data_IF_914625651000
#
_entry.id   IF_914625651000
#
_cell.length_a   1.000
_cell.length_b   1.000
_cell.length_c   1.000
_cell.angle_alpha   90.00
_cell.angle_beta   90.00
_cell.angle_gamma   90.00
#
_symmetry.space_group_name_H-M   'P 1'
#
loop_
_entity.id
_entity.type
_entity.pdbx_description
1 polymer ?
#
# COMPACT_ATOMS: atom_id res chain seq x y z
N UNK A 1 -0.01 9.33 -1.32
CA UNK A 1 0.50 9.95 -0.84
C UNK A 1 0.45 10.11 0.89
N UNK A 2 -0.49 11.15 1.12
CA UNK A 2 -1.06 11.50 2.96
C UNK A 2 -0.76 10.18 3.85
N UNK A 3 -1.47 9.07 3.43
CA UNK A 3 -2.02 8.06 3.86
C UNK A 3 -0.27 7.25 4.39
N UNK A 4 0.91 6.96 3.12
CA UNK A 4 1.72 6.55 3.36
C UNK A 4 2.38 7.81 4.39
N UNK A 5 2.53 8.74 4.24
CA UNK A 5 2.77 9.80 4.93
C UNK A 5 3.20 9.80 6.58
N UNK A 6 1.81 9.56 7.38
CA UNK A 6 1.26 8.94 8.52
C UNK A 6 1.59 7.97 9.29
N UNK A 7 1.90 6.61 7.99
CA UNK A 7 2.23 5.28 8.72
C UNK A 7 3.63 4.99 8.43
N UNK A 8 4.39 5.73 7.33
CA UNK A 8 5.65 5.20 7.04
C UNK A 8 6.64 4.99 8.38
N UNK A 9 6.55 5.76 9.45
CA UNK A 9 7.17 5.76 10.84
C UNK A 9 6.75 4.84 11.93
N UNK A 10 5.73 3.81 11.74
CA UNK A 10 4.86 3.04 12.01
C UNK A 10 4.98 1.67 11.40
N UNK A 11 4.60 1.37 10.07
CA UNK A 11 4.56 -0.07 9.56
C UNK A 11 5.27 0.47 8.15
N UNK A 12 5.61 -0.48 7.65
CA UNK A 12 5.43 -1.26 6.32
C UNK A 12 4.38 -1.07 5.38
N UNK A 13 4.46 0.12 4.25
CA UNK A 13 3.10 0.59 3.61
C UNK A 13 3.45 -0.13 1.78
N UNK A 14 2.22 -0.74 1.92
CA UNK A 14 2.42 -1.38 0.02
C UNK A 14 1.56 -1.11 -0.77
N UNK A 15 1.63 0.07 -1.65
CA UNK A 15 0.63 0.41 -2.57
C UNK A 15 0.69 -0.09 -3.46
N UNK A 16 -0.86 -0.82 -3.80
CA UNK A 16 -1.23 -1.75 -4.85
C UNK A 16 -1.77 -0.74 -5.93
N UNK A 17 -0.94 0.21 -6.97
CA UNK A 17 -1.99 0.65 -8.48
C UNK A 17 -2.43 -0.17 -8.61
N UNK A 18 -3.59 0.82 -9.89
CA UNK A 18 -4.35 -0.34 -11.24
C UNK A 18 -3.63 -0.22 -12.04
N UNK A 19 -2.41 0.13 -12.58
CA UNK A 19 -1.68 0.41 -13.81
C UNK A 19 -0.14 0.82 -13.76
N UNK A 20 0.51 0.74 -14.64
CA UNK A 20 2.11 0.75 -14.36
C UNK A 20 2.09 2.15 -14.96
N UNK A 21 1.73 3.20 -15.38
CA UNK A 21 1.34 4.43 -15.25
C UNK A 21 1.44 5.09 -13.99
N UNK A 22 0.12 4.81 -13.91
CA UNK A 22 0.07 4.66 -11.52
C UNK A 22 0.79 4.48 -10.95
N UNK A 23 1.76 3.73 -11.07
CA UNK A 23 2.65 2.94 -10.39
C UNK A 23 3.55 3.72 -10.48
N UNK A 24 4.03 4.66 -11.51
CA UNK A 24 5.06 5.28 -11.77
C UNK A 24 4.94 7.20 -10.71
N UNK A 25 3.63 7.54 -11.20
CA UNK A 25 2.96 9.10 -10.85
C UNK A 25 2.92 8.66 -9.50
N UNK A 26 2.52 7.66 -8.64
CA UNK A 26 2.56 7.26 -6.94
C UNK A 26 4.04 7.15 -6.49
N UNK A 27 4.61 6.33 -6.91
CA UNK A 27 5.99 6.40 -6.73
C UNK A 27 6.68 7.79 -6.87
N UNK A 28 6.89 8.32 -7.69
CA UNK A 28 7.38 10.04 -8.06
C UNK A 28 6.66 10.83 -6.87
N UNK A 29 5.54 10.68 -6.60
CA UNK A 29 4.60 11.67 -5.81
C UNK A 29 5.10 11.19 -4.19
N UNK A 30 5.13 10.17 -4.15
CA UNK A 30 6.05 9.22 -2.64
C UNK A 30 7.30 9.66 -2.15
N UNK A 31 8.48 9.67 -3.35
CA UNK A 31 9.67 9.94 -3.33
C UNK A 31 9.92 11.62 -2.87
N UNK A 32 9.02 12.74 -3.60
CA UNK A 32 8.60 14.01 -3.42
C UNK A 32 8.05 14.39 -1.77
N UNK A 33 7.12 13.49 -1.32
CA UNK A 33 6.48 13.68 -0.21
C UNK A 33 7.42 14.34 1.02
N UNK A 34 6.96 15.40 1.43
CA UNK A 34 7.98 15.81 2.72
C UNK A 34 7.29 14.90 3.97
N UNK A 35 8.25 14.21 4.60
CA UNK A 35 8.53 13.42 5.89
C UNK A 35 8.66 12.20 4.95
N UNK A 36 8.47 11.66 4.21
CA UNK A 36 9.06 10.40 3.74
C UNK A 36 10.03 10.61 2.67
N UNK A 37 11.59 9.71 3.24
CA UNK A 37 12.95 10.07 2.34
C UNK A 37 12.71 9.34 1.23
N UNK A 38 13.44 9.93 0.09
CA UNK A 38 13.37 9.77 -1.15
C UNK A 38 13.99 7.66 -1.52
N UNK A 39 14.89 7.75 -0.50
CA UNK A 39 15.59 6.36 -0.29
C UNK A 39 14.85 5.33 0.16
N UNK A 40 13.81 5.51 0.73
CA UNK A 40 12.84 4.79 1.27
C UNK A 40 12.01 4.18 0.83
N UNK A 41 11.64 4.71 -0.69
CA UNK A 41 10.33 4.41 -1.16
C UNK A 41 10.93 3.65 -2.81
N UNK A 42 10.67 2.34 -2.30
CA UNK A 42 10.99 1.61 -3.90
C UNK A 42 9.89 1.01 -4.95
N UNK A 43 10.34 1.19 -5.58
CA UNK A 43 9.34 -0.13 -6.71
C UNK A 43 9.33 -0.82 -6.75
N UNK A 44 7.57 -2.11 -7.33
CA UNK A 44 7.86 -3.48 -7.19
C UNK A 44 7.01 -3.64 -8.53
N UNK A 45 7.76 -4.09 -10.12
CA UNK A 45 7.00 -4.68 -10.51
C UNK A 45 8.11 -5.63 -11.89
N UNK A 46 7.46 -6.31 -12.65
CA UNK A 46 7.87 -7.12 -13.93
C UNK A 46 9.49 -6.59 -13.97
N UNK A 47 8.54 -5.27 -14.58
CA UNK A 47 10.24 -4.76 -15.18
C UNK A 47 10.49 -3.24 -14.62
N UNK A 48 11.91 -2.55 -14.84
CA UNK A 48 12.25 -1.43 -14.43
C UNK A 48 12.07 0.00 -15.06
N UNK A 49 12.39 1.27 -15.40
CA UNK A 49 11.77 2.25 -15.93
C UNK A 49 12.27 1.64 -17.39
N UNK A 50 13.76 1.28 -17.87
CA UNK A 50 14.03 0.92 -18.81
C UNK A 50 13.53 -0.26 -19.71
N UNK A 51 12.41 -1.07 -19.07
CA UNK A 51 11.87 -2.23 -19.83
C UNK A 51 12.63 -3.75 -18.99
N UNK A 52 13.84 -3.24 -18.27
CA UNK A 52 14.75 -4.19 -17.84
C UNK A 52 13.83 -5.03 -16.77
N UNK A 53 14.07 -6.64 -17.05
CA UNK A 53 13.44 -7.32 -16.21
C UNK A 53 13.78 -7.61 -14.44
N UNK A 54 12.59 -7.36 -13.46
CA UNK A 54 13.66 -7.32 -11.94
C UNK A 54 13.49 -8.75 -11.48
N UNK A 55 13.54 -9.85 -12.28
CA UNK A 55 13.39 -10.78 -11.45
C UNK A 55 14.05 -11.61 -10.56
N UNK A 56 15.93 -11.10 -10.74
CA UNK A 56 16.71 -11.71 -9.99
C UNK A 56 16.57 -10.70 -8.76
N UNK A 57 15.58 -9.68 -8.80
CA UNK A 57 15.78 -8.67 -7.34
C UNK A 57 14.34 -8.66 -6.29
N UNK A 58 13.57 -9.76 -6.93
CA UNK A 58 12.47 -9.90 -6.31
C UNK A 58 12.34 -9.88 -5.05
N UNK A 59 13.08 -11.01 -4.38
CA UNK A 59 13.17 -11.62 -3.18
C UNK A 59 13.82 -10.16 -2.40
N UNK A 60 14.83 -9.65 -2.79
CA UNK A 60 15.25 -9.05 -1.84
C UNK A 60 14.45 -7.44 -2.20
N UNK A 61 13.38 -7.05 -3.08
CA UNK A 61 12.51 -5.95 -3.01
C UNK A 61 11.70 -6.32 -1.49
N UNK A 62 11.06 -7.91 -1.59
CA UNK A 62 10.11 -8.55 -1.17
C UNK A 62 11.00 -8.46 0.64
N UNK A 63 11.93 -8.72 0.39
CA UNK A 63 12.52 -8.50 1.89
C UNK A 63 12.42 -7.33 2.53
N UNK A 64 13.02 -6.28 1.43
CA UNK A 64 13.20 -4.88 1.84
C UNK A 64 11.85 -4.05 2.44
N UNK A 65 11.14 -4.93 1.86
CA UNK A 65 9.82 -4.01 2.12
C UNK A 65 9.05 -4.08 3.37
N UNK A 66 9.45 -5.18 3.91
CA UNK A 66 8.82 -5.61 5.89
C UNK A 66 9.91 -5.11 6.30
N UNK A 67 11.23 -4.85 5.97
CA UNK A 67 12.23 -4.61 7.08
C UNK A 67 12.14 -3.11 7.66
N UNK A 68 12.66 -2.78 9.09
CA UNK A 68 12.86 -1.55 9.40
C UNK A 68 13.86 -0.64 9.17
N UNK A 69 14.09 -0.02 8.71
CA UNK A 69 15.28 0.78 8.06
C UNK A 69 16.40 1.82 9.41
N UNK A 70 17.44 1.62 9.42
CA UNK A 70 18.35 2.26 10.13
C UNK A 70 18.61 1.93 11.66
N UNK A 71 18.29 0.18 11.90
CA UNK A 71 18.45 -0.18 13.12
C UNK A 71 17.19 -0.43 13.82
N UNK A 72 17.58 -0.93 15.37
CA UNK A 72 16.63 -1.27 16.39
C UNK A 72 16.18 0.06 16.98
N UNK A 73 16.98 0.99 16.85
CA UNK A 73 16.66 2.40 17.25
C UNK A 73 16.10 3.23 16.10
N UNK A 74 15.35 2.94 15.10
CA UNK A 74 14.81 4.05 14.02
C UNK A 74 13.54 3.53 13.73
N UNK A 75 12.41 4.29 13.38
CA UNK A 75 11.16 3.98 13.38
C UNK A 75 10.92 4.08 12.10
N UNK A 76 11.40 4.21 11.06
CA UNK A 76 11.44 4.08 9.40
C UNK A 76 11.09 2.88 9.33
N UNK A 77 10.30 3.21 8.38
CA UNK A 77 9.83 1.71 7.04
C UNK A 77 9.65 2.00 6.14
N UNK A 78 9.70 1.02 4.86
CA UNK A 78 9.67 1.18 3.42
C UNK A 78 8.18 1.79 2.86
N UNK A 79 8.10 2.60 2.12
CA UNK A 79 7.23 2.44 1.08
C UNK A 79 7.05 2.15 -0.36
N UNK A 80 6.66 0.64 -0.23
CA UNK A 80 6.78 0.33 -1.73
C UNK A 80 5.44 -0.07 -2.50
N UNK A 81 5.76 0.89 -3.90
CA UNK A 81 4.69 0.67 -4.67
C UNK A 81 4.75 0.08 -5.66
N UNK A 82 4.06 -0.88 -5.75
CA UNK A 82 3.59 -1.70 -7.16
C UNK A 82 2.26 -1.38 -7.44
N UNK A 83 2.18 -2.22 -9.31
CA UNK A 83 0.85 -2.33 -9.98
C UNK A 83 0.32 -3.66 -9.29
N UNK A 84 -0.80 -3.88 -10.43
CA UNK A 84 -1.29 -5.07 -10.18
C UNK A 84 0.03 -6.16 -9.61
N UNK A 85 0.72 -6.25 -10.60
CA UNK A 85 1.79 -7.77 -10.50
C UNK A 85 2.16 -7.88 -9.01
N UNK A 86 2.23 -7.21 -7.56
CA UNK A 86 2.59 -6.97 -6.85
C UNK A 86 1.72 -7.70 -5.49
N UNK A 87 0.46 -7.13 -6.24
CA UNK A 87 -0.34 -7.81 -5.34
C UNK A 87 -0.87 -9.40 -5.74
N UNK A 88 -0.13 -10.02 -6.13
CA UNK A 88 -0.10 -11.49 -6.49
C UNK A 88 1.04 -12.49 -6.11
N UNK A 89 0.99 -13.68 -5.27
CA UNK A 89 2.45 -14.35 -5.28
C UNK A 89 3.80 -14.48 -4.28
N UNK A 90 3.40 -12.85 -3.64
CA UNK A 90 4.50 -12.28 -2.81
C UNK A 90 4.04 -12.47 -1.58
N UNK A 91 4.95 -13.24 -0.74
CA UNK A 91 4.50 -12.87 0.89
C UNK A 91 5.71 -11.73 1.82
N UNK A 92 4.87 -10.76 2.09
CA UNK A 92 5.13 -10.23 2.72
C UNK A 92 4.93 -10.47 4.68
N UNK A 93 6.01 -10.65 4.86
CA UNK A 93 6.34 -10.77 6.06
C UNK A 93 6.84 -10.05 7.14
N UNK A 94 6.19 -9.03 7.54
CA UNK A 94 6.82 -8.31 8.71
C UNK A 94 6.58 -9.16 9.75
N UNK A 95 7.71 -8.44 10.26
CA UNK A 95 8.93 -9.76 11.67
C UNK A 95 9.21 -8.55 12.62
N UNK A 96 9.36 -7.25 12.33
CA UNK A 96 10.09 -6.19 13.17
C UNK A 96 8.30 -5.82 14.44
N UNK A 97 9.08 -6.40 15.39
CA UNK A 97 7.67 -6.58 16.86
C UNK A 97 7.51 -5.14 16.95
N UNK A 98 7.51 -4.05 16.70
CA UNK A 98 6.97 -2.52 16.53
C UNK A 98 5.91 -2.66 15.43
N UNK A 99 6.59 -2.74 14.61
CA UNK A 99 5.48 -2.68 13.29
C UNK A 99 4.05 -3.52 13.34
N UNK A 100 4.50 -4.76 14.05
CA UNK A 100 3.10 -5.84 14.05
C UNK A 100 2.56 -5.13 15.51
N UNK A 101 3.20 -4.25 16.74
CA UNK A 101 2.26 -3.64 17.51
C UNK A 101 1.38 -2.79 17.13
N UNK A 102 2.12 -2.07 16.03
CA UNK A 102 1.32 -0.84 15.28
C UNK A 102 0.24 -1.42 14.16
N UNK A 103 -0.09 -2.95 13.96
CA UNK A 103 -1.06 -2.67 13.13
C UNK A 103 -0.72 -3.55 12.13
N UNK A 104 0.76 -4.09 11.95
CA UNK A 104 1.76 -4.94 10.63
C UNK A 104 1.62 -4.13 9.94
N UNK A 105 1.48 -4.48 9.05
CA UNK A 105 1.54 -4.10 7.00
C UNK A 105 0.49 -3.14 6.41
N UNK A 106 0.68 -2.04 6.27
CA UNK A 106 -0.35 -1.25 5.35
C UNK A 106 -0.55 -1.54 4.10
N UNK A 107 -1.43 -1.98 3.23
CA UNK A 107 -1.85 -2.72 2.36
C UNK A 107 -2.83 -0.99 1.54
N UNK A 108 -2.47 -0.55 1.02
CA UNK A 108 -3.12 0.99 0.63
C UNK A 108 -3.59 0.14 -1.54
N UNK A 109 -5.11 -0.09 -1.74
CA UNK A 109 -5.25 -0.64 -3.15
C UNK A 109 -5.99 1.02 -3.69
N UNK A 110 -5.46 1.49 -4.96
CA UNK A 110 -6.13 2.16 -5.46
C UNK A 110 -7.37 2.42 -6.47
N UNK A 111 -7.56 0.56 -6.73
CA UNK A 111 -8.71 0.35 -7.68
C UNK A 111 -9.27 -1.30 -6.75
N UNK A 112 -10.71 -1.29 -7.15
CA UNK A 112 -10.98 -2.75 -6.81
C UNK A 112 -11.04 -3.50 -7.89
N UNK A 113 -10.22 -4.51 -7.96
CA UNK A 113 -10.05 -5.69 -9.05
C UNK A 113 -10.97 -6.41 -8.66
N UNK A 114 -11.02 -7.72 -9.67
CA UNK A 114 -12.24 -8.66 -8.91
C UNK A 114 -12.18 -9.47 -8.03
N UNK A 115 -13.06 -10.18 -7.77
CA UNK A 115 -13.06 -10.78 -6.48
C UNK A 115 -11.48 -12.10 -6.23
N UNK A 116 -11.31 -12.54 -6.97
CA UNK A 116 -10.15 -13.43 -7.18
C UNK A 116 -8.81 -12.50 -6.71
N UNK A 117 -8.69 -11.36 -7.79
CA UNK A 117 -7.58 -10.54 -7.03
C UNK A 117 -7.84 -9.50 -5.96
N UNK A 118 -9.15 -9.35 -5.70
CA UNK A 118 -9.05 -9.03 -4.24
C UNK A 118 -8.48 -9.27 -3.52
N UNK A 119 -9.12 -11.15 -2.93
CA UNK A 119 -8.43 -11.82 -1.63
C UNK A 119 -6.90 -11.86 -2.07
N UNK A 120 -6.60 -11.87 -3.22
CA UNK A 120 -4.42 -12.03 -3.19
C UNK A 120 -4.34 -10.83 -2.55
N UNK A 121 -5.37 -9.64 -2.94
CA UNK A 121 -4.11 -8.12 -2.12
C UNK A 121 -4.37 -8.16 -0.70
N UNK A 122 -5.91 -8.73 -0.28
CA UNK A 122 -6.08 -8.86 0.99
C UNK A 122 -5.16 -9.64 1.73
N UNK A 123 -4.41 -10.47 0.86
CA UNK A 123 -3.50 -11.37 1.59
C UNK A 123 -2.35 -10.67 1.73
N UNK A 124 -1.80 -9.55 1.28
CA UNK A 124 -0.66 -9.02 1.38
C UNK A 124 -0.33 -7.91 2.65
N UNK A 125 -1.14 -8.77 3.23
CA UNK A 125 -1.46 -7.78 5.37
C UNK A 125 -2.29 -9.24 5.09
N UNK A 126 -2.32 -9.11 7.30
CA UNK A 126 -2.87 -10.07 8.43
C UNK A 126 -2.23 -11.10 7.84
N UNK A 127 -0.76 -11.60 8.03
CA UNK A 127 -0.05 -12.65 7.52
C UNK A 127 0.19 -13.40 8.49
N UNK A 128 0.03 -14.73 9.39
CA UNK A 128 0.71 -16.08 10.15
C UNK A 128 0.50 -15.08 11.92
N UNK A 129 -1.26 -14.89 11.19
CA UNK A 129 -1.76 -14.46 12.75
C UNK A 129 -1.49 -13.28 14.01
N UNK A 130 -1.01 -12.38 12.16
CA UNK A 130 -0.45 -11.20 12.73
C UNK A 130 -1.51 -9.87 12.33
N UNK A 131 -1.50 -9.15 12.64
CA UNK A 131 -2.36 -7.80 12.41
C UNK A 131 -1.80 -7.74 11.15
N UNK A 132 -3.10 -6.53 10.73
CA UNK A 132 -2.89 -6.25 9.11
C UNK A 132 -3.98 -4.93 8.78
N UNK A 133 -3.59 -3.82 8.23
CA UNK A 133 -4.08 -2.84 7.69
C UNK A 133 -4.49 -3.06 6.06
N UNK A 134 -6.06 -2.78 5.87
CA UNK A 134 -6.35 -2.36 4.49
C UNK A 134 -6.82 -1.67 4.20
N UNK A 135 -6.42 -0.21 3.35
CA UNK A 135 -7.34 1.00 2.51
C UNK A 135 -7.46 0.88 1.60
N UNK A 136 -8.64 1.31 0.51
CA UNK A 136 -8.96 1.58 -0.48
C UNK A 136 -8.89 3.33 -0.51
N UNK A 137 -8.22 3.72 -1.94
CA UNK A 137 -8.66 4.96 -2.41
C UNK A 137 -8.75 5.44 -3.49
N UNK A 138 -10.09 5.64 -3.82
CA UNK A 138 -10.87 5.34 -5.48
C UNK A 138 -10.74 7.25 -5.63
N UNK A 139 -10.21 7.63 -7.22
CA UNK A 139 -10.88 8.30 -7.52
C UNK A 139 -11.98 8.38 -7.83
N UNK A 140 -13.04 9.96 -7.54
CA UNK A 140 -15.06 9.59 -8.15
C UNK A 140 -14.97 9.37 -9.59
N UNK A 141 -13.94 8.85 -10.62
CA UNK A 141 -14.59 8.75 -11.86
C UNK A 141 -13.31 7.45 -11.79
N UNK A 142 -13.19 6.22 -10.93
CA UNK A 142 -13.09 4.96 -10.72
C UNK A 142 -13.70 4.03 -11.05
N UNK A 143 -13.58 2.98 -11.80
CA UNK A 143 -14.50 2.37 -12.39
C UNK A 143 -16.09 1.59 -11.72
N UNK A 144 -16.02 1.52 -10.70
CA UNK A 144 -17.57 0.91 -9.65
C UNK A 144 -18.00 2.24 -9.22
N UNK A 145 -17.69 3.12 -9.06
CA UNK A 145 -18.49 4.46 -9.37
C UNK A 145 -19.16 5.15 -10.89
N UNK A 146 -18.71 4.59 -11.42
CA UNK A 146 -19.00 4.85 -13.07
C UNK A 146 -20.09 3.93 -13.47
N UNK A 147 -19.68 2.77 -12.70
CA UNK A 147 -20.67 1.43 -13.26
C UNK A 147 -21.42 1.33 -12.47
N UNK A 148 -22.21 2.31 -11.10
CA UNK A 148 -22.63 2.17 -10.13
C UNK A 148 -23.61 3.27 -9.82
N UNK A 149 -24.23 4.42 -10.85
CA UNK A 149 -24.80 5.51 -10.18
C UNK A 149 -25.19 5.50 -8.72
N UNK A 150 -24.92 7.05 -8.06
CA UNK A 150 -25.05 7.24 -6.97
C UNK A 150 -24.08 6.39 -5.63
N UNK A 151 -23.33 5.84 -6.05
CA UNK A 151 -22.57 4.66 -5.10
C UNK A 151 -21.34 5.63 -4.20
N UNK A 152 -20.48 6.29 -5.12
CA UNK A 152 -20.09 7.28 -4.41
C UNK A 152 -20.25 8.35 -3.26
N UNK A 153 -21.60 8.87 -4.27
CA UNK A 153 -22.04 9.79 -2.63
C UNK A 153 -22.87 9.21 -1.09
N UNK A 154 -22.94 7.57 -1.60
CA UNK A 154 -23.71 6.90 -0.63
C UNK A 154 -22.43 6.73 0.92
N UNK A 155 -21.04 5.84 -0.02
CA UNK A 155 -20.05 5.86 0.76
C UNK A 155 -19.29 7.00 1.33
N UNK A 156 -19.34 8.67 1.01
CA UNK A 156 -19.61 10.11 0.86
C UNK A 156 -20.07 10.12 2.53
N UNK A 157 -21.90 9.60 2.34
CA UNK A 157 -22.75 9.51 3.41
C UNK A 157 -22.55 8.74 4.79
N UNK A 158 -21.88 7.44 4.09
CA UNK A 158 -21.71 6.81 5.47
C UNK A 158 -20.00 7.58 6.13
N UNK A 159 -18.97 7.66 5.28
CA UNK A 159 -17.54 8.19 6.17
C UNK A 159 -18.15 9.71 6.97
N UNK A 160 -19.11 10.51 6.97
CA UNK A 160 -19.89 11.82 7.52
C UNK A 160 -20.61 11.33 9.09
N UNK A 161 -21.01 10.08 9.18
CA UNK A 161 -21.82 9.36 10.07
C UNK A 161 -20.98 8.74 10.56
N UNK A 162 -19.71 7.95 10.58
CA UNK A 162 -18.68 7.69 11.55
C UNK A 162 -18.16 8.89 12.19
N UNK A 163 -17.70 9.84 11.52
CA UNK A 163 -16.62 11.25 11.98
C UNK A 163 -18.23 11.78 13.28
N UNK A 164 -19.43 11.26 13.01
CA UNK A 164 -20.46 12.51 14.03
C UNK A 164 -20.43 11.21 15.42
N UNK A 165 -20.22 9.88 15.37
CA UNK A 165 -19.91 9.26 16.45
C UNK A 165 -18.49 9.03 17.18
N UNK A 166 -17.75 9.65 16.81
CA UNK A 166 -16.28 9.46 17.04
C UNK A 166 -16.06 10.68 17.86
N UNK A 167 -17.51 11.88 17.74
CA UNK A 167 -17.18 13.04 18.27
C UNK A 167 -17.79 13.33 19.71
N UNK A 168 -18.65 12.16 20.12
CA UNK A 168 -19.39 11.93 21.55
C UNK A 168 -19.22 10.99 22.48
#
# INVERSE_FOLDING_TARGET
>A
VQLCRQYVRRVPVLVITSSPDELAKVFDAARHCDGIVADEVQRFSLFDERGASLKGQWETLIADATKRLGGTDSNRCRVTVTDRFGGRGHDYQVMDKDAVRNGGMLVIATSVPDEREWIQWRGRTARQDRPGQFHVVLDRLAEPFRSHAGLAAQLEGVRRREKAWEGV
#
